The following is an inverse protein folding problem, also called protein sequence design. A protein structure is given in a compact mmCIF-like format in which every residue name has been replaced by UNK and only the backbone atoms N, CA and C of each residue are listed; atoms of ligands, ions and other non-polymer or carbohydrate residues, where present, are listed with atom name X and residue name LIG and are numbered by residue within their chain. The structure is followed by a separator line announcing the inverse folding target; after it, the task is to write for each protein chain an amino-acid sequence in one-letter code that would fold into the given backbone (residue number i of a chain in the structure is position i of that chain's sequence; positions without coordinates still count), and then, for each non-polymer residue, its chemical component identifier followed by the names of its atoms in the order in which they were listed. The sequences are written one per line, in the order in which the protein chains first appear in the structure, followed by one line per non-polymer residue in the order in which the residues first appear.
data_IF_956530671692
#
_entry.id   IF_956530671692
#
_cell.length_a   1.000
_cell.length_b   1.000
_cell.length_c   1.000
_cell.angle_alpha   90.00
_cell.angle_beta   90.00
_cell.angle_gamma   90.00
#
_symmetry.space_group_name_H-M   'P 1'
#
loop_
_entity.id
_entity.type
_entity.pdbx_description
1 polymer ?
#
# COMPACT_ATOMS: atom_id res chain seq x y z
N UNK A 1 27.26 -1.40 18.82
CA UNK A 1 28.73 -0.92 18.94
C UNK A 1 29.39 -2.60 18.54
N UNK A 2 30.05 -2.51 18.17
CA UNK A 2 31.23 -3.57 17.52
C UNK A 2 32.47 -3.43 18.60
N UNK A 3 32.22 -4.97 18.85
CA UNK A 3 33.26 -5.06 20.03
C UNK A 3 34.45 -5.58 19.91
N UNK A 4 35.65 -4.70 19.91
CA UNK A 4 36.92 -4.59 19.72
C UNK A 4 37.76 -5.49 20.17
N UNK A 5 38.19 -6.93 19.65
CA UNK A 5 38.32 -7.87 20.23
C UNK A 5 39.86 -7.33 21.08
N UNK A 6 40.28 -8.03 22.15
CA UNK A 6 41.14 -7.70 23.36
C UNK A 6 42.54 -8.31 22.65
N UNK A 7 42.28 -8.88 21.49
CA UNK A 7 43.67 -9.22 21.16
C UNK A 7 44.23 -8.24 20.93
N UNK A 8 45.03 -7.38 21.85
CA UNK A 8 46.70 -6.66 21.63
C UNK A 8 46.92 -6.73 20.63
N UNK A 9 46.73 -6.48 19.48
CA UNK A 9 47.32 -6.58 18.19
C UNK A 9 49.18 -5.70 17.67
N UNK A 10 49.35 -5.04 18.89
CA UNK A 10 50.88 -4.44 19.31
C UNK A 10 51.68 -4.70 19.94
N UNK A 11 51.82 -6.13 20.04
CA UNK A 11 52.70 -6.65 21.14
C UNK A 11 54.45 -6.69 19.63
N UNK A 12 55.15 -6.49 20.78
CA UNK A 12 56.70 -6.09 20.08
C UNK A 12 56.79 -7.77 20.39
N UNK A 13 57.77 -7.97 19.44
CA UNK A 13 58.54 -9.66 19.50
C UNK A 13 59.27 -9.90 20.71
N UNK A 14 59.15 -10.77 21.26
CA UNK A 14 59.86 -11.17 22.30
C UNK A 14 61.83 -10.95 22.29
N UNK A 15 62.24 -10.33 23.03
CA UNK A 15 63.33 -9.63 22.87
C UNK A 15 63.69 -8.42 22.17
N UNK A 16 62.68 -7.89 21.64
CA UNK A 16 62.63 -6.28 20.76
C UNK A 16 63.56 -5.14 21.17
N UNK A 17 63.17 -5.27 22.68
CA UNK A 17 64.31 -4.20 23.72
C UNK A 17 65.88 -4.64 23.84
N UNK A 18 65.61 -5.62 23.88
CA UNK A 18 67.20 -6.68 24.14
C UNK A 18 68.29 -6.12 23.48
N UNK A 19 69.56 -5.27 23.90
CA UNK A 19 70.48 -4.71 22.78
C UNK A 19 70.01 -3.29 21.74
N UNK A 20 68.53 -3.05 22.08
CA UNK A 20 67.88 -2.19 21.01
C UNK A 20 69.08 -1.10 21.57
N UNK A 21 69.03 -0.12 22.93
CA UNK A 21 69.64 0.69 23.28
C UNK A 21 70.91 0.56 22.64
N UNK A 22 71.84 -0.19 22.89
CA UNK A 22 73.56 -0.59 22.31
C UNK A 22 73.14 -0.56 20.72
N UNK A 23 72.01 -0.84 19.72
CA UNK A 23 72.08 -0.54 18.69
C UNK A 23 71.70 1.07 18.41
N UNK A 24 71.18 1.66 18.83
CA UNK A 24 70.92 3.13 18.66
C UNK A 24 72.05 3.67 18.56
N UNK A 25 72.94 3.55 19.95
CA UNK A 25 74.31 4.16 20.26
C UNK A 25 75.20 3.61 19.27
N UNK A 26 75.33 2.60 18.72
CA UNK A 26 76.45 2.10 17.67
C UNK A 26 75.74 2.70 16.60
N UNK A 27 74.49 2.87 16.05
CA UNK A 27 74.47 3.36 14.65
C UNK A 27 74.25 4.86 14.78
N UNK A 28 74.03 6.14 16.31
CA UNK A 28 74.64 7.28 16.17
C UNK A 28 76.05 7.32 16.17
N UNK A 29 76.58 6.47 16.73
CA UNK A 29 78.42 6.82 16.31
C UNK A 29 78.82 6.57 15.42
N UNK A 30 78.07 5.44 14.45
CA UNK A 30 79.15 5.15 13.29
C UNK A 30 78.24 6.49 12.37
N UNK A 31 77.22 6.95 12.41
CA UNK A 31 76.66 8.13 11.80
C UNK A 31 77.69 9.61 12.55
N UNK A 32 78.28 9.46 13.71
CA UNK A 32 79.52 10.63 14.20
C UNK A 32 80.32 10.66 13.14
N UNK A 33 80.35 8.89 13.01
CA UNK A 33 81.47 8.72 11.39
C UNK A 33 82.15 9.43 10.41
N UNK A 34 80.29 10.11 9.63
CA UNK A 34 80.30 10.91 8.64
C UNK A 34 78.90 11.68 7.71
N UNK A 35 79.47 12.53 8.48
CA UNK A 35 78.60 13.90 7.78
C UNK A 35 77.22 13.97 7.97
N UNK A 36 76.71 14.24 8.90
CA UNK A 36 75.13 14.73 9.13
C UNK A 36 74.91 15.97 7.60
N UNK A 37 74.41 15.92 6.62
CA UNK A 37 73.89 16.53 5.89
C UNK A 37 73.80 17.60 6.09
N UNK A 38 74.65 18.64 5.63
CA UNK A 38 74.11 20.41 5.99
C UNK A 38 72.81 20.98 6.01
N UNK A 39 72.58 20.22 4.72
CA UNK A 39 70.87 20.58 4.25
C UNK A 39 69.98 19.82 5.03
N UNK A 40 69.09 20.90 5.57
CA UNK A 40 68.07 20.22 6.43
C UNK A 40 66.77 18.80 5.27
N UNK A 41 67.28 17.86 5.51
CA UNK A 41 66.38 16.86 4.94
C UNK A 41 65.19 16.73 4.64
N UNK A 42 64.28 17.61 5.29
CA UNK A 42 63.07 17.99 5.43
C UNK A 42 62.57 19.29 4.62
N UNK A 43 62.73 19.83 3.38
CA UNK A 43 62.41 20.89 2.60
C UNK A 43 61.01 20.47 1.88
N UNK A 44 60.04 21.33 2.18
CA UNK A 44 58.41 21.60 1.25
C UNK A 44 58.95 22.00 -0.37
N UNK A 45 58.20 20.96 -1.29
CA UNK A 45 58.54 21.29 -2.57
C UNK A 45 58.56 22.75 -3.20
N UNK A 46 59.03 23.24 -4.14
CA UNK A 46 58.85 24.59 -4.61
C UNK A 46 57.80 24.81 -5.22
N UNK A 47 57.01 25.66 -4.51
CA UNK A 47 55.18 26.32 -4.67
C UNK A 47 54.31 25.57 -4.05
N UNK A 48 54.73 24.75 -2.99
CA UNK A 48 54.10 23.70 -1.95
C UNK A 48 52.31 24.78 -1.66
N UNK A 49 53.03 25.67 -0.27
CA UNK A 49 51.82 26.34 -0.78
C UNK A 49 51.02 26.90 -1.23
N UNK A 50 51.44 27.93 -2.36
CA UNK A 50 50.94 28.38 -3.48
C UNK A 50 49.99 27.46 -4.14
N UNK A 51 50.39 26.01 -4.55
CA UNK A 51 49.40 25.16 -4.90
C UNK A 51 48.82 25.19 -3.88
N UNK A 52 48.71 24.57 -2.82
CA UNK A 52 47.57 23.90 -1.73
C UNK A 52 46.65 25.17 -1.75
N UNK A 53 47.01 26.30 -1.72
CA UNK A 53 45.99 27.42 -1.61
C UNK A 53 45.02 27.58 -2.79
N UNK A 54 45.51 27.27 -3.86
CA UNK A 54 44.86 27.07 -5.32
C UNK A 54 43.67 26.19 -5.13
N UNK A 55 44.30 24.95 -4.59
CA UNK A 55 43.80 23.79 -4.55
C UNK A 55 42.26 23.44 -3.33
N UNK A 56 43.03 24.07 -2.03
CA UNK A 56 41.80 24.19 -1.05
C UNK A 56 40.71 25.12 -1.55
N UNK A 57 41.02 26.19 -2.48
CA UNK A 57 39.85 27.15 -2.64
C UNK A 57 39.18 26.88 -3.77
N UNK A 58 40.08 26.08 -4.61
CA UNK A 58 39.09 25.33 -5.84
C UNK A 58 38.02 23.99 -5.58
N UNK A 59 38.16 23.68 -4.68
CA UNK A 59 37.40 22.63 -3.82
C UNK A 59 37.00 22.77 -2.91
N UNK A 60 36.57 24.16 -2.23
CA UNK A 60 35.64 24.52 -1.23
C UNK A 60 34.78 25.81 -1.88
N UNK A 61 35.52 26.56 -2.78
CA UNK A 61 34.57 28.33 -3.49
C UNK A 61 33.79 27.87 -4.48
N UNK A 62 33.55 27.16 -5.10
CA UNK A 62 32.98 26.65 -6.28
C UNK A 62 32.13 25.87 -6.33
N UNK A 63 31.47 25.39 -5.15
CA UNK A 63 30.25 25.01 -5.12
C UNK A 63 28.97 25.84 -4.88
N UNK A 64 28.58 26.96 -5.61
CA UNK A 64 27.27 27.48 -4.89
C UNK A 64 26.36 25.79 -4.83
N UNK A 65 26.41 25.36 -3.94
CA UNK A 65 24.64 24.26 -3.66
C UNK A 65 23.67 24.94 -3.79
N UNK A 66 23.02 24.71 -4.76
CA UNK A 66 21.33 25.78 -4.32
C UNK A 66 20.71 25.07 -3.30
N UNK A 67 20.24 26.17 -2.49
CA UNK A 67 19.99 25.81 -1.25
C UNK A 67 18.28 26.20 -1.66
N UNK A 68 17.94 24.87 -1.57
CA UNK A 68 16.36 24.58 -1.97
C UNK A 68 15.83 25.10 -0.55
N UNK A 69 14.89 26.14 -0.47
CA UNK A 69 13.78 26.31 0.42
C UNK A 69 12.97 25.28 0.88
N UNK A 70 12.74 24.56 2.00
CA UNK A 70 11.20 23.49 2.04
C UNK A 70 10.51 24.46 2.18
N UNK A 71 9.47 24.50 1.53
CA UNK A 71 7.86 25.27 1.64
C UNK A 71 6.76 24.15 2.43
N UNK A 72 6.92 25.11 3.58
CA UNK A 72 5.57 24.10 4.90
C UNK A 72 3.99 23.99 4.06
N UNK A 73 4.19 22.83 3.49
CA UNK A 73 2.50 22.64 3.02
C UNK A 73 1.43 22.94 4.32
N UNK A 74 1.46 23.72 5.14
CA UNK A 74 0.68 22.88 6.36
C UNK A 74 -0.72 23.52 5.98
N UNK A 75 -0.88 24.15 5.70
CA UNK A 75 -2.42 25.26 4.68
C UNK A 75 -3.21 24.01 4.22
N UNK A 76 -2.95 22.89 3.32
CA UNK A 76 -3.27 21.75 2.65
C UNK A 76 -3.66 20.93 3.17
N UNK A 77 -3.01 20.90 4.92
CA UNK A 77 -3.31 19.93 5.59
C UNK A 77 -4.51 19.09 5.77
N UNK A 78 -5.32 20.03 6.37
CA UNK A 78 -6.41 20.18 6.72
C UNK A 78 -7.46 19.59 5.31
N UNK A 79 -7.26 20.33 4.08
CA UNK A 79 -7.90 19.92 3.21
C UNK A 79 -7.99 18.84 2.61
N UNK A 80 -6.60 17.65 2.56
CA UNK A 80 -6.06 16.64 2.22
C UNK A 80 -6.49 16.10 2.77
N UNK A 81 -6.55 16.00 4.63
CA UNK A 81 -6.97 15.35 5.33
C UNK A 81 -9.06 15.28 5.11
N UNK A 82 -9.04 16.31 4.64
CA UNK A 82 -10.90 16.38 4.94
C UNK A 82 -11.23 15.20 3.39
N UNK A 83 -10.44 15.39 2.16
CA UNK A 83 -10.51 14.51 1.55
C UNK A 83 -10.58 12.79 1.41
N UNK A 84 -9.33 12.54 2.28
CA UNK A 84 -9.21 11.39 2.80
C UNK A 84 -10.30 10.68 4.06
N UNK A 85 -10.75 11.87 4.54
CA UNK A 85 -12.18 11.22 5.46
C UNK A 85 -13.12 10.75 4.34
N UNK A 86 -13.61 11.47 3.68
CA UNK A 86 -14.58 11.27 2.89
C UNK A 86 -14.08 9.66 2.19
N UNK A 87 -12.92 9.81 1.21
CA UNK A 87 -12.70 8.47 0.58
C UNK A 87 -12.85 7.13 1.61
N UNK A 88 -12.35 7.36 3.15
CA UNK A 88 -12.07 6.32 4.18
C UNK A 88 -13.99 6.63 4.68
N UNK A 89 -14.81 7.33 4.46
CA UNK A 89 -16.33 6.76 4.69
C UNK A 89 -17.25 6.54 3.76
N UNK A 90 -16.51 6.78 2.60
CA UNK A 90 -17.05 5.90 1.30
C UNK A 90 -17.05 4.36 1.30
N UNK A 91 -15.72 3.83 1.53
CA UNK A 91 -15.03 2.57 1.60
C UNK A 91 -15.52 2.31 2.61
N UNK A 92 -15.12 2.97 3.97
CA UNK A 92 -15.78 2.18 5.41
C UNK A 92 -17.59 1.73 5.00
N UNK A 93 -18.14 2.52 4.49
CA UNK A 93 -19.68 2.51 4.44
C UNK A 93 -20.29 1.31 3.79
N UNK A 94 -19.61 0.90 2.21
CA UNK A 94 -19.05 0.08 1.23
C UNK A 94 -18.82 -1.23 1.57
N UNK A 95 -17.90 -1.21 2.42
CA UNK A 95 -17.20 -2.35 3.52
C UNK A 95 -18.17 -3.71 4.01
N UNK A 96 -18.94 -2.84 4.59
CA UNK A 96 -20.20 -3.32 5.63
C UNK A 96 -21.71 -4.29 4.95
N UNK A 97 -21.44 -3.83 3.92
CA UNK A 97 -23.19 -4.01 2.60
C UNK A 97 -22.96 -5.37 2.11
N UNK A 98 -22.26 -5.81 1.84
CA UNK A 98 -21.86 -7.40 1.40
C UNK A 98 -22.75 -8.08 1.81
N UNK A 99 -23.68 -8.31 1.79
CA UNK A 99 -24.64 -9.61 2.20
C UNK A 99 -23.93 -10.44 1.82
N UNK A 100 -24.02 -11.60 3.00
CA UNK A 100 -23.05 -13.07 2.42
C UNK A 100 -24.01 -13.48 1.46
N UNK A 101 -23.30 -14.49 0.01
CA UNK A 101 -24.02 -14.96 -0.80
C UNK A 101 -24.71 -15.78 -0.26
N UNK A 102 -25.57 -16.19 -0.25
CA UNK A 102 -26.20 -17.56 0.47
C UNK A 102 -26.51 -18.75 -0.66
N UNK A 103 -27.27 -19.55 -0.32
CA UNK A 103 -27.37 -20.75 -1.16
C UNK A 103 -28.84 -20.91 -2.21
N UNK A 104 -29.49 -19.48 -1.20
CA UNK A 104 -31.24 -19.00 -1.91
C UNK A 104 -30.23 -18.57 -3.12
N UNK A 105 -29.44 -17.60 -2.66
CA UNK A 105 -29.03 -16.37 -3.96
C UNK A 105 -28.59 -17.17 -5.50
N UNK A 106 -27.90 -18.41 -4.84
CA UNK A 106 -27.50 -18.98 -6.11
C UNK A 106 -28.19 -20.35 -6.50
N UNK A 107 -29.26 -20.82 -5.70
CA UNK A 107 -30.53 -21.31 -6.83
C UNK A 107 -31.51 -20.41 -7.43
N UNK A 108 -31.84 -19.06 -6.82
CA UNK A 108 -32.51 -18.16 -7.90
C UNK A 108 -31.89 -17.69 -9.13
N UNK A 109 -29.88 -17.70 -9.03
CA UNK A 109 -29.61 -17.45 -10.05
C UNK A 109 -29.31 -18.70 -11.18
N UNK A 110 -29.25 -19.76 -10.67
CA UNK A 110 -29.57 -20.99 -11.60
C UNK A 110 -30.63 -21.03 -12.26
N UNK A 111 -31.98 -21.34 -11.70
CA UNK A 111 -33.26 -20.88 -12.26
C UNK A 111 -33.38 -19.88 -13.59
N UNK A 112 -33.19 -18.84 -13.14
CA UNK A 112 -33.54 -17.52 -13.93
C UNK A 112 -32.15 -17.78 -15.16
N UNK A 113 -30.65 -18.23 -14.96
CA UNK A 113 -30.02 -18.40 -15.99
C UNK A 113 -30.63 -19.61 -17.14
N UNK A 114 -31.25 -20.77 -16.11
CA UNK A 114 -31.67 -22.18 -16.90
C UNK A 114 -33.00 -21.89 -17.51
N UNK A 115 -33.98 -20.45 -17.37
CA UNK A 115 -35.43 -20.18 -18.54
C UNK A 115 -34.52 -19.54 -19.48
N UNK A 116 -33.59 -18.26 -18.96
CA UNK A 116 -32.97 -17.37 -19.94
C UNK A 116 -32.93 -18.19 -21.14
N UNK A 117 -31.20 -18.84 -20.68
CA UNK A 117 -30.23 -19.88 -21.68
C UNK A 117 -31.14 -20.69 -22.63
N UNK A 118 -32.41 -21.53 -22.18
CA UNK A 118 -33.10 -21.60 -23.31
C UNK A 118 -34.65 -21.48 -23.72
N UNK A 119 -34.37 -19.88 -23.85
CA UNK A 119 -35.67 -18.78 -24.70
C UNK A 119 -36.81 -19.33 -23.95
N UNK A 120 -37.27 -19.87 -22.74
CA UNK A 120 -38.42 -20.20 -22.91
C UNK A 120 -39.13 -19.33 -22.12
N UNK A 121 -39.58 -18.51 -22.98
CA UNK A 121 -40.53 -16.98 -22.96
C UNK A 121 -41.47 -18.09 -22.49
N UNK A 122 -41.88 -18.25 -21.22
CA UNK A 122 -43.10 -19.00 -20.55
C UNK A 122 -44.15 -17.57 -19.97
N UNK A 123 -45.53 -17.81 -20.28
CA UNK A 123 -46.05 -16.83 -19.39
C UNK A 123 -46.70 -17.16 -18.28
N UNK A 124 -47.18 -16.23 -16.85
CA UNK A 124 -47.26 -16.58 -15.60
C UNK A 124 -48.58 -17.79 -16.07
N UNK A 125 -49.88 -17.70 -16.74
CA UNK A 125 -50.57 -18.66 -17.43
C UNK A 125 -49.64 -20.81 -17.88
N UNK A 126 -48.91 -20.03 -18.57
CA UNK A 126 -47.61 -21.25 -18.66
C UNK A 126 -46.79 -22.56 -17.92
N UNK A 127 -46.46 -21.00 -17.19
CA UNK A 127 -45.89 -22.04 -16.21
C UNK A 127 -47.08 -22.50 -14.67
N UNK A 128 -48.20 -22.18 -14.39
CA UNK A 128 -49.39 -22.61 -13.79
C UNK A 128 -49.45 -23.79 -14.44
N UNK A 129 -49.53 -24.35 -15.82
CA UNK A 129 -50.25 -25.55 -16.72
C UNK A 129 -49.15 -26.53 -16.39
N UNK A 130 -47.51 -25.90 -16.23
CA UNK A 130 -46.77 -26.71 -15.98
C UNK A 130 -46.46 -27.55 -14.64
N UNK A 131 -46.66 -26.50 -13.63
CA UNK A 131 -46.45 -27.02 -12.10
C UNK A 131 -47.48 -28.28 -11.81
N UNK A 132 -46.64 -29.13 -11.28
CA UNK A 132 -47.40 -30.46 -10.83
C UNK A 132 -47.98 -30.12 -9.39
N UNK A 133 -49.14 -29.81 -9.55
CA UNK A 133 -50.12 -29.20 -8.45
C UNK A 133 -50.37 -30.27 -7.42
N UNK A 134 -49.82 -31.82 -7.94
CA UNK A 134 -50.68 -33.12 -7.20
C UNK A 134 -49.46 -32.81 -5.81
N UNK A 135 -48.42 -33.10 -6.40
CA UNK A 135 -47.12 -33.06 -5.52
C UNK A 135 -46.88 -31.42 -4.76
N UNK A 136 -47.42 -30.37 -4.92
CA UNK A 136 -47.33 -29.46 -3.24
C UNK A 136 -47.67 -30.05 -2.49
N UNK A 137 -46.78 -30.03 -1.57
CA UNK A 137 -47.53 -30.17 -0.17
C UNK A 137 -48.14 -28.78 0.41
N UNK A 138 -49.25 -28.36 1.41
CA UNK A 138 -49.68 -26.85 1.75
C UNK A 138 -48.24 -26.67 2.74
N UNK A 139 -47.05 -27.42 3.19
CA UNK A 139 -45.81 -26.84 3.91
C UNK A 139 -45.02 -26.32 3.27
N UNK A 140 -44.84 -26.14 2.09
CA UNK A 140 -43.48 -25.94 0.70
C UNK A 140 -44.54 -24.18 0.50
N UNK A 141 -45.77 -23.94 0.36
CA UNK A 141 -46.47 -22.31 0.10
C UNK A 141 -46.56 -21.98 1.72
N UNK A 142 -46.18 -22.40 2.43
CA UNK A 142 -46.50 -21.88 4.29
C UNK A 142 -44.79 -21.64 4.22
N UNK A 143 -44.25 -22.24 4.07
CA UNK A 143 -42.68 -22.38 4.63
C UNK A 143 -41.84 -21.13 3.68
N UNK A 144 -42.48 -20.97 2.53
CA UNK A 144 -41.97 -19.26 1.65
C UNK A 144 -42.63 -18.10 2.42
N UNK A 145 -42.20 -17.24 3.54
CA UNK A 145 -43.08 -16.16 3.52
C UNK A 145 -42.46 -15.12 2.19
N UNK A 146 -44.00 -14.89 1.72
CA UNK A 146 -43.89 -14.32 0.68
C UNK A 146 -43.79 -12.87 1.24
N UNK A 147 -42.24 -11.97 0.63
CA UNK A 147 -41.84 -10.19 1.32
C UNK A 147 -42.66 -9.65 1.47
N UNK A 148 -43.31 -8.81 1.82
CA UNK A 148 -44.19 -7.75 1.38
C UNK A 148 -43.84 -6.97 0.54
N UNK A 149 -42.78 -6.93 0.01
CA UNK A 149 -41.82 -6.13 -1.22
C UNK A 149 -42.53 -6.89 -2.84
N UNK A 150 -42.16 -7.91 -2.51
CA UNK A 150 -42.39 -8.99 -3.77
C UNK A 150 -43.78 -8.62 -4.26
N UNK A 151 -44.56 -8.46 -2.85
CA UNK A 151 -46.43 -8.34 -3.05
C UNK A 151 -46.12 -7.04 -3.77
N UNK A 152 -45.56 -6.00 -3.25
CA UNK A 152 -45.97 -4.32 -3.62
C UNK A 152 -45.91 -4.49 -4.87
N UNK A 153 -44.64 -5.07 -5.77
CA UNK A 153 -43.63 -5.02 -6.34
C UNK A 153 -44.85 -5.48 -7.73
N UNK A 154 -45.35 -6.48 -7.20
CA UNK A 154 -46.24 -7.37 -8.52
C UNK A 154 -47.56 -6.59 -8.13
N UNK A 155 -48.26 -6.25 -7.18
CA UNK A 155 -49.04 -5.07 -7.78
C UNK A 155 -49.44 -4.06 -8.18
N UNK A 156 -47.82 -2.94 -7.47
CA UNK A 156 -47.55 -2.23 -8.66
C UNK A 156 -47.63 -2.60 -10.25
N UNK A 157 -46.94 -3.81 -10.66
CA UNK A 157 -46.85 -4.12 -12.20
C UNK A 157 -47.96 -4.24 -12.74
N UNK A 158 -49.30 -4.89 -11.69
CA UNK A 158 -50.67 -5.26 -12.19
C UNK A 158 -51.86 -4.11 -12.07
N UNK A 159 -51.39 -3.15 -11.68
CA UNK A 159 -51.86 -2.27 -11.55
C UNK A 159 -52.58 -1.88 -12.63
N UNK A 160 -51.88 -1.39 -14.13
CA UNK A 160 -52.56 -1.34 -15.27
C UNK A 160 -53.36 -2.24 -15.80
N UNK A 161 -53.66 -3.49 -15.55
CA UNK A 161 -54.28 -4.57 -15.66
C UNK A 161 -55.78 -4.77 -14.81
N UNK A 162 -55.58 -4.03 -13.66
CA UNK A 162 -56.84 -4.13 -12.49
C UNK A 162 -57.69 -2.86 -12.78
N UNK A 163 -56.75 -1.63 -13.31
CA UNK A 163 -57.40 -0.52 -14.05
C UNK A 163 -58.91 -0.69 -14.90
N UNK A 164 -58.30 -1.68 -16.13
CA UNK A 164 -59.16 -2.13 -16.98
C UNK A 164 -59.94 -2.72 -16.98
N UNK A 165 -60.07 -3.68 -15.48
CA UNK A 165 -60.87 -4.45 -15.14
C UNK A 165 -62.00 -3.72 -14.43
N UNK A 166 -61.75 -2.75 -13.47
CA UNK A 166 -62.28 -1.60 -12.82
C UNK A 166 -63.70 -0.87 -14.02
N UNK A 167 -64.64 -2.09 -14.24
CA UNK A 167 -65.99 -2.13 -14.93
C UNK A 167 -66.56 -1.25 -14.45
N UNK A 168 -66.77 -0.15 -14.59
CA UNK A 168 -68.16 0.36 -14.31
C UNK A 168 -69.27 -0.14 -13.26
N UNK A 169 -69.12 -0.04 -11.78
CA UNK A 169 -69.98 0.29 -10.81
C UNK A 169 -70.71 0.65 -10.04
N UNK A 170 -70.67 2.22 -11.02
CA UNK A 170 -71.77 3.19 -10.78
C UNK A 170 -72.60 3.06 -12.14
N UNK A 171 -74.11 3.65 -11.90
CA UNK A 171 -75.15 4.19 -13.02
C UNK A 171 -75.54 2.19 -13.86
N UNK A 172 -76.95 2.02 -13.48
CA UNK A 172 -78.06 2.85 -13.47
C UNK A 172 -79.38 1.93 -12.80
N UNK A 173 -79.80 1.68 -11.71
CA UNK A 173 -80.79 0.87 -11.02
C UNK A 173 -82.58 2.06 -11.64
N UNK A 174 -82.90 2.21 -12.69
CA UNK A 174 -83.90 2.51 -12.71
C UNK A 174 -85.11 1.54 -12.72
#
# INVERSE_FOLDING_TARGET
MKDISKENSFKTPSGYFEGLSDQILKKIQEEDTGKLPEKEGFGVPDNYFDRLEKEILTKTVQRETPVIKLKQYKSYFYAAAAIAAIFILVIGLEWNSAQPLTFDDLAEADITSYIESRDLELSNSEIAEVIPLANLEMDDFMESSVDSEHIMDYLEDSIDDLDELNIDLDEEYQ
#
